data_IF_555566889220
#
_entry.id   IF_555566889220
#
_cell.length_a   1.000
_cell.length_b   1.000
_cell.length_c   1.000
_cell.angle_alpha   90.00
_cell.angle_beta   90.00
_cell.angle_gamma   90.00
#
_symmetry.space_group_name_H-M   'P 1'
#
loop_
_entity.id
_entity.type
_entity.pdbx_description
1 polymer ?
#
# COMPACT_ATOMS: atom_id res chain seq x y z
N UNK A 1 -4.62 15.05 21.39
CA UNK A 1 -4.19 16.17 20.19
C UNK A 1 -3.17 16.33 19.63
N UNK A 2 -2.38 16.43 21.07
CA UNK A 2 -0.23 16.86 20.70
C UNK A 2 0.31 15.44 19.61
N UNK A 3 -0.67 13.91 20.51
CA UNK A 3 -0.08 12.67 19.79
C UNK A 3 -0.44 12.43 18.70
N UNK A 4 -1.25 13.09 17.82
CA UNK A 4 -2.01 13.28 16.47
C UNK A 4 -1.33 14.04 15.15
N UNK A 5 -1.20 15.32 15.63
CA UNK A 5 -0.31 15.79 14.98
C UNK A 5 1.09 15.42 15.06
N UNK A 6 1.91 14.81 15.97
CA UNK A 6 3.21 14.09 15.72
C UNK A 6 3.31 13.30 14.85
N UNK A 7 2.09 12.41 14.76
CA UNK A 7 1.99 11.20 13.56
C UNK A 7 1.98 11.97 12.34
N UNK A 8 1.14 13.10 11.92
CA UNK A 8 1.10 13.91 11.23
C UNK A 8 2.01 14.67 10.51
N UNK A 9 2.92 14.76 11.13
CA UNK A 9 4.19 15.99 10.86
C UNK A 9 5.03 14.63 10.79
N UNK A 10 5.36 13.77 11.21
CA UNK A 10 6.63 12.82 11.17
C UNK A 10 6.02 11.61 9.88
N UNK A 11 4.72 11.79 9.49
CA UNK A 11 4.56 11.17 8.10
C UNK A 11 4.62 11.94 7.12
N UNK A 12 4.68 13.27 6.85
CA UNK A 12 4.65 14.38 6.06
C UNK A 12 6.25 14.85 5.75
N UNK A 13 6.60 14.13 6.69
CA UNK A 13 8.14 14.95 6.27
C UNK A 13 9.35 14.51 5.36
N UNK A 14 9.48 12.59 5.07
CA UNK A 14 9.81 11.95 4.01
C UNK A 14 9.80 12.45 2.84
N UNK A 15 7.97 12.56 2.67
CA UNK A 15 7.28 13.17 1.24
C UNK A 15 7.91 14.73 0.96
N UNK A 16 7.79 15.76 2.06
CA UNK A 16 8.85 17.03 1.21
C UNK A 16 10.02 16.82 1.41
N UNK A 17 10.73 16.56 2.20
CA UNK A 17 11.85 16.22 1.68
C UNK A 17 12.62 15.75 0.64
N UNK A 18 11.82 15.06 0.25
CA UNK A 18 12.32 14.08 -0.81
C UNK A 18 11.18 15.19 -2.13
N UNK A 19 10.62 16.14 -1.96
CA UNK A 19 10.05 16.99 -2.96
C UNK A 19 11.65 17.93 -2.98
N UNK A 20 11.94 18.79 -1.81
CA UNK A 20 13.02 19.27 -1.60
C UNK A 20 14.15 18.94 -2.42
N UNK A 21 14.85 17.67 -2.29
CA UNK A 21 15.99 16.86 -2.95
C UNK A 21 15.49 17.34 -4.24
N UNK A 22 14.59 16.56 -5.10
CA UNK A 22 14.05 16.79 -6.19
C UNK A 22 14.09 18.13 -7.27
N UNK A 23 13.77 19.30 -5.93
CA UNK A 23 13.81 20.41 -6.95
C UNK A 23 14.79 21.08 -7.01
N UNK A 24 15.56 20.84 -6.10
CA UNK A 24 17.46 21.25 -6.09
C UNK A 24 17.91 20.73 -6.67
N UNK A 25 17.54 19.96 -7.66
CA UNK A 25 18.33 19.24 -8.91
C UNK A 25 19.41 18.06 -8.23
N UNK A 26 20.05 18.55 -7.07
CA UNK A 26 20.84 17.34 -6.21
C UNK A 26 20.53 15.90 -6.86
N UNK A 27 21.92 15.27 -7.30
CA UNK A 27 21.44 13.82 -8.07
C UNK A 27 22.09 13.27 -6.29
N UNK A 28 21.39 12.35 -5.87
CA UNK A 28 22.20 11.25 -4.28
C UNK A 28 22.61 10.15 -5.01
N UNK A 29 23.40 9.24 -4.41
CA UNK A 29 23.99 7.80 -4.92
C UNK A 29 22.17 6.77 -5.29
N UNK A 30 22.46 6.41 -6.29
CA UNK A 30 20.85 5.34 -6.53
C UNK A 30 20.51 4.72 -5.68
N UNK A 31 21.37 4.52 -4.76
CA UNK A 31 21.06 3.25 -3.45
C UNK A 31 20.14 4.59 -2.34
N UNK A 32 20.65 5.76 -2.31
CA UNK A 32 20.17 7.04 -1.49
C UNK A 32 19.02 7.52 -1.53
N UNK A 33 18.56 7.60 -3.50
CA UNK A 33 17.69 8.07 -3.76
C UNK A 33 16.41 6.98 -3.75
N UNK A 34 16.72 5.74 -4.08
CA UNK A 34 15.62 4.63 -3.49
C UNK A 34 15.28 4.84 -2.90
N UNK A 35 15.92 5.02 -1.78
CA UNK A 35 15.59 4.76 -0.30
C UNK A 35 14.75 5.90 0.33
N UNK A 36 15.54 6.80 0.17
CA UNK A 36 14.14 8.65 0.46
C UNK A 36 12.93 8.28 -0.23
N UNK A 37 12.95 8.59 -1.88
CA UNK A 37 11.86 8.04 -2.61
C UNK A 37 10.95 7.14 -1.84
N UNK A 38 11.21 5.55 -1.67
CA UNK A 38 11.05 5.18 -0.90
C UNK A 38 10.03 5.08 0.05
N UNK A 39 10.71 6.25 1.02
CA UNK A 39 10.42 6.51 2.69
C UNK A 39 9.52 7.61 2.15
N UNK A 40 9.49 8.21 1.22
CA UNK A 40 8.45 9.39 1.15
C UNK A 40 7.13 8.85 0.10
N UNK A 41 7.56 7.91 -0.52
CA UNK A 41 5.89 6.62 -1.16
C UNK A 41 5.75 6.29 -0.11
N UNK A 42 5.63 5.58 0.77
CA UNK A 42 5.32 5.25 2.56
C UNK A 42 5.01 6.15 3.13
N UNK A 43 5.37 7.53 3.93
CA UNK A 43 4.75 8.59 4.14
C UNK A 43 3.40 9.00 3.61
N UNK A 44 3.82 9.39 2.34
CA UNK A 44 2.53 9.70 2.03
C UNK A 44 1.23 8.84 1.61
N UNK A 45 1.51 7.40 1.18
CA UNK A 45 0.49 6.23 1.78
C UNK A 45 -0.47 6.44 2.75
N UNK A 46 0.81 6.70 3.99
CA UNK A 46 0.33 6.63 5.59
C UNK A 46 -0.84 7.73 5.14
N UNK A 47 -0.42 9.09 4.89
CA UNK A 47 -1.45 10.34 4.65
C UNK A 47 -2.64 10.15 4.16
N UNK A 48 -2.64 9.29 2.99
CA UNK A 48 -3.44 9.32 2.07
C UNK A 48 -4.85 8.04 3.13
N UNK A 49 -4.09 7.26 3.89
CA UNK A 49 -4.93 6.17 4.24
C UNK A 49 -5.28 6.77 5.93
N UNK A 50 -5.06 7.84 6.33
CA UNK A 50 -5.47 8.66 7.24
C UNK A 50 -6.60 9.57 6.59
N UNK A 51 -6.61 10.30 5.93
CA UNK A 51 -7.37 11.24 4.79
C UNK A 51 -8.59 10.20 4.58
N UNK A 52 -8.59 9.33 3.82
CA UNK A 52 -9.31 8.23 3.69
C UNK A 52 -10.34 7.68 4.94
N UNK A 53 -9.63 7.24 5.86
CA UNK A 53 -10.02 7.02 7.24
C UNK A 53 -11.84 8.25 7.47
N UNK A 54 -11.05 9.82 7.54
CA UNK A 54 -11.65 10.89 7.53
C UNK A 54 -12.68 11.13 6.10
N UNK A 55 -12.89 10.84 5.34
CA UNK A 55 -13.42 10.91 4.20
C UNK A 55 -14.30 9.59 4.53
N UNK A 56 -14.57 8.62 5.00
CA UNK A 56 -15.70 7.54 5.12
C UNK A 56 -16.19 8.05 5.80
N UNK A 57 -15.94 9.18 7.08
CA UNK A 57 -17.08 9.58 7.93
C UNK A 57 -18.30 10.52 6.76
N UNK A 58 -18.05 10.26 5.75
CA UNK A 58 -18.81 11.20 4.68
C UNK A 58 -19.29 10.81 3.67
N UNK A 59 -19.21 9.53 2.91
CA UNK A 59 -19.92 8.58 2.53
C UNK A 59 -20.81 7.61 2.55
N UNK A 60 -21.62 7.12 1.65
CA UNK A 60 -21.99 5.70 1.71
C UNK A 60 -20.82 4.09 1.98
N UNK A 61 -21.11 3.66 2.71
CA UNK A 61 -20.36 3.07 3.36
C UNK A 61 -19.84 1.52 2.38
N UNK A 62 -20.89 1.55 1.95
CA UNK A 62 -20.67 0.56 -0.04
C UNK A 62 -19.16 1.09 -0.46
N UNK A 63 -19.06 2.32 -0.62
CA UNK A 63 -18.87 3.37 -1.49
C UNK A 63 -17.37 3.25 -0.80
N UNK A 64 -16.94 4.02 0.56
CA UNK A 64 -16.25 4.10 1.94
C UNK A 64 -15.04 2.44 1.43
N UNK A 65 -15.68 1.15 1.23
CA UNK A 65 -14.61 0.32 1.63
C UNK A 65 -13.73 -0.02 0.62
N UNK A 66 -14.68 0.39 -0.70
CA UNK A 66 -14.10 0.46 -2.24
C UNK A 66 -12.84 1.14 -2.33
N UNK A 67 -12.81 2.61 -1.96
CA UNK A 67 -11.93 3.57 -2.28
C UNK A 67 -10.91 3.20 -1.18
N UNK A 68 -11.62 3.06 0.19
CA UNK A 68 -10.40 2.43 1.02
C UNK A 68 -9.16 1.22 0.26
N UNK A 69 -9.59 0.20 0.14
CA UNK A 69 -9.11 -0.93 -0.36
C UNK A 69 -8.51 -0.21 -1.66
N UNK A 70 -9.09 0.22 -2.64
CA UNK A 70 -8.10 1.29 -4.06
C UNK A 70 -7.29 1.84 -3.14
N UNK A 71 -7.47 3.15 -2.08
CA UNK A 71 -6.57 4.00 -1.81
C UNK A 71 -5.33 3.32 -1.12
N UNK A 72 -5.17 1.73 -0.35
CA UNK A 72 -4.81 1.18 0.50
C UNK A 72 -3.62 0.22 -0.42
N UNK A 73 -3.85 0.69 -1.84
CA UNK A 73 -2.61 -0.48 -2.85
C UNK A 73 -2.21 0.78 -3.66
N UNK A 74 -2.71 2.21 -3.68
CA UNK A 74 -2.16 3.44 -4.71
C UNK A 74 -0.36 3.21 -4.72
N UNK A 75 0.12 2.98 -3.97
CA UNK A 75 2.10 3.12 -3.99
C UNK A 75 2.27 2.05 -5.17
N UNK A 76 1.02 1.06 -4.97
CA UNK A 76 1.72 -0.22 -6.46
C UNK A 76 1.43 0.60 -7.41
N UNK A 77 0.41 1.09 -7.63
CA UNK A 77 -0.74 1.09 -9.36
C UNK A 77 0.50 2.03 -9.41
N UNK A 78 1.24 3.27 -8.89
CA UNK A 78 1.91 4.32 -8.98
C UNK A 78 3.42 3.84 -9.57
N UNK A 79 4.02 3.29 -8.78
CA UNK A 79 4.91 2.08 -10.00
C UNK A 79 4.49 1.18 -10.92
N UNK A 80 3.53 0.76 -10.91
CA UNK A 80 3.17 -0.25 -12.13
C UNK A 80 2.69 0.80 -13.48
N UNK A 81 2.04 2.07 -13.34
CA UNK A 81 2.11 2.64 -14.08
C UNK A 81 3.33 3.37 -14.52
N UNK A 82 4.23 3.78 -13.69
CA UNK A 82 5.75 4.50 -14.37
C UNK A 82 6.39 3.07 -15.04
N UNK A 83 5.86 2.01 -14.95
CA UNK A 83 6.61 0.83 -15.77
C UNK A 83 6.18 1.13 -17.32
N UNK A 84 4.84 1.00 -16.70
CA UNK A 84 3.70 0.50 -18.13
C UNK A 84 3.98 2.27 -19.08
N UNK A 85 4.30 3.01 -18.82
CA UNK A 85 4.45 4.61 -19.23
C UNK A 85 6.01 4.38 -19.89
N UNK A 86 7.07 3.85 -19.01
CA UNK A 86 8.06 3.73 -19.58
C UNK A 86 8.04 2.73 -20.78
N UNK A 87 7.34 1.61 -20.79
CA UNK A 87 7.53 0.52 -21.43
C UNK A 87 6.95 0.95 -23.29
N UNK A 88 6.11 2.30 -23.23
CA UNK A 88 5.58 2.94 -24.56
C UNK A 88 7.11 3.59 -25.08
N UNK A 89 8.06 3.93 -24.52
CA UNK A 89 8.44 4.32 -24.49
C UNK A 89 10.19 4.22 -24.96
N UNK A 90 10.55 2.79 -24.19
CA UNK A 90 11.48 1.68 -24.44
C UNK A 90 10.70 0.61 -23.94
N UNK A 91 11.17 -0.51 -24.94
CA UNK A 91 10.28 -2.08 -24.86
C UNK A 91 11.32 -2.60 -23.65
N UNK A 92 12.39 -2.18 -22.75
CA UNK A 92 13.34 -3.03 -21.86
C UNK A 92 12.03 -3.49 -20.61
N UNK A 93 11.38 -1.46 -20.71
CA UNK A 93 10.92 -1.77 -19.50
C UNK A 93 8.89 -2.39 -19.38
N UNK A 94 8.80 -3.03 -20.37
CA UNK A 94 7.93 -4.16 -20.23
C UNK A 94 7.64 -5.26 -19.72
N UNK A 95 8.75 -6.22 -19.74
CA UNK A 95 9.32 -6.80 -18.69
C UNK A 95 8.84 -6.71 -17.34
N UNK A 96 9.52 -5.51 -16.78
CA UNK A 96 9.48 -4.72 -15.26
C UNK A 96 7.82 -4.72 -15.02
N UNK A 97 7.08 -3.89 -16.12
CA UNK A 97 5.44 -3.76 -15.87
C UNK A 97 5.26 -4.94 -15.43
N UNK A 98 4.97 -6.44 -16.20
CA UNK A 98 4.67 -7.19 -16.25
C UNK A 98 5.07 -8.14 -14.90
N UNK A 99 6.22 -8.19 -14.77
CA UNK A 99 7.25 -8.64 -13.41
C UNK A 99 6.56 -7.90 -12.21
N UNK A 100 6.32 -7.19 -12.16
CA UNK A 100 5.50 -6.08 -11.41
C UNK A 100 4.42 -6.54 -10.18
N UNK A 101 3.30 -6.07 -11.65
CA UNK A 101 2.34 -6.74 -11.43
C UNK A 101 1.74 -7.57 -10.92
N UNK A 102 2.56 -8.66 -11.50
CA UNK A 102 2.01 -10.46 -11.25
C UNK A 102 2.99 -10.71 -9.62
N UNK A 103 4.30 -10.16 -9.62
CA UNK A 103 4.64 -9.95 -8.49
C UNK A 103 3.86 -9.25 -7.14
N UNK A 104 3.47 -8.40 -7.42
CA UNK A 104 2.30 -7.75 -6.46
C UNK A 104 1.63 -8.30 -5.96
N UNK A 105 0.43 -9.11 -6.66
CA UNK A 105 -0.19 -10.21 -6.61
C UNK A 105 -0.20 -11.69 -6.15
N UNK A 106 1.25 -12.03 -6.37
CA UNK A 106 1.35 -12.99 -5.65
C UNK A 106 2.29 -13.05 -4.53
N UNK A 107 2.71 -11.99 -3.78
CA UNK A 107 3.22 -11.24 -2.44
C UNK A 107 2.00 -10.93 -1.90
N UNK A 108 0.68 -10.39 -2.24
CA UNK A 108 -0.30 -9.92 -1.81
C UNK A 108 -1.27 -11.49 -0.83
N UNK A 109 -1.08 -12.39 -1.87
CA UNK A 109 -2.04 -13.46 -1.63
C UNK A 109 -0.66 -14.70 -0.90
N UNK A 110 0.63 -14.96 -1.51
CA UNK A 110 1.31 -15.66 -0.56
C UNK A 110 1.70 -15.38 0.49
N UNK A 111 2.16 -13.67 0.37
CA UNK A 111 2.54 -13.17 1.91
C UNK A 111 1.84 -12.49 2.75
N UNK A 112 1.21 -11.72 2.34
CA UNK A 112 0.18 -10.72 2.90
C UNK A 112 -1.22 -11.48 3.55
N UNK A 113 -1.83 -12.31 2.69
CA UNK A 113 -3.05 -13.25 3.52
C UNK A 113 -2.03 -13.99 4.44
N UNK A 114 -1.25 -14.73 4.37
CA UNK A 114 -0.66 -15.84 5.20
C UNK A 114 -0.31 -15.12 5.92
N UNK A 115 0.42 -14.25 5.83
CA UNK A 115 0.92 -13.27 7.40
C UNK A 115 -0.15 -13.05 8.24
N UNK A 116 -1.32 -12.34 7.59
CA UNK A 116 -2.39 -11.65 8.21
C UNK A 116 -3.28 -12.91 10.00
N UNK A 117 -3.49 -14.42 8.96
CA UNK A 117 -3.78 -15.60 8.57
C UNK A 117 -2.66 -15.82 10.55
N UNK A 118 -1.40 -16.15 10.00
CA UNK A 118 -0.19 -16.56 10.99
C UNK A 118 -0.47 -15.59 12.39
N UNK A 119 -0.23 -14.12 11.75
CA UNK A 119 -0.27 -12.88 13.29
C UNK A 119 -1.87 -13.25 13.68
N UNK A 120 -3.18 -13.40 13.36
CA UNK A 120 -4.33 -13.94 13.99
C UNK A 120 -4.39 -15.11 14.70
N UNK A 121 -3.46 -16.15 14.18
CA UNK A 121 -3.21 -17.82 14.78
C UNK A 121 -2.23 -17.30 15.82
N UNK A 122 -1.29 -16.85 15.98
CA UNK A 122 -0.41 -16.44 16.84
C UNK A 122 -1.04 -15.65 18.43
N UNK A 123 -2.10 -14.96 17.96
CA UNK A 123 -2.75 -13.62 18.63
C UNK A 123 -3.40 -14.68 19.17
N UNK A 124 -4.53 -15.79 18.54
CA UNK A 124 -5.51 -16.06 19.03
C UNK A 124 -5.22 -17.31 19.79
N UNK A 125 -4.82 -18.31 19.57
CA UNK A 125 -3.87 -19.28 19.54
C UNK A 125 -4.63 -20.45 19.60
N UNK A 126 -6.27 -20.07 19.05
CA UNK A 126 -7.29 -21.18 18.39
C UNK A 126 -6.44 -21.67 17.58
N UNK A 127 -6.97 -23.03 17.62
CA UNK A 127 -6.90 -24.56 16.28
C UNK A 127 -7.94 -24.48 15.54
N UNK A 128 -9.43 -23.80 15.93
CA UNK A 128 -10.56 -23.89 15.41
C UNK A 128 -10.89 -22.35 15.07
N UNK A 129 -11.65 -22.20 13.79
CA UNK A 129 -12.78 -21.04 13.45
C UNK A 129 -14.21 -21.00 13.64
N UNK A 130 -14.50 -20.71 14.59
CA UNK A 130 -16.15 -21.29 14.66
C UNK A 130 -16.79 -20.78 13.94
N UNK A 131 -17.53 -21.40 12.46
CA UNK A 131 -18.06 -20.81 11.43
C UNK A 131 -19.98 -20.89 11.50
N UNK A 132 -19.68 -19.72 11.53
CA UNK A 132 -21.61 -18.84 11.77
C UNK A 132 -22.46 -20.07 10.65
N UNK A 133 -23.88 -20.36 11.53
CA UNK A 133 -24.46 -21.81 10.79
C UNK A 133 -24.96 -20.98 8.85
N UNK A 134 -25.19 -19.40 9.24
CA UNK A 134 -25.53 -19.53 7.51
C UNK A 134 -24.05 -19.40 6.75
N UNK A 135 -22.93 -19.64 6.95
CA UNK A 135 -21.55 -19.48 6.50
C UNK A 135 -21.17 -21.02 6.42
N UNK A 136 -21.74 -22.42 6.73
CA UNK A 136 -21.73 -23.79 6.29
C UNK A 136 -21.40 -24.41 5.04
N UNK A 137 -22.47 -23.09 4.37
CA UNK A 137 -22.30 -23.81 2.89
C UNK A 137 -21.15 -23.66 1.97
N UNK A 138 -20.14 -22.94 2.33
CA UNK A 138 -18.75 -22.32 1.55
C UNK A 138 -17.77 -23.54 1.73
N UNK A 139 -18.02 -24.33 3.15
CA UNK A 139 -17.25 -25.78 3.20
C UNK A 139 -17.68 -26.60 1.97
N UNK A 140 -18.73 -27.23 1.70
CA UNK A 140 -19.27 -28.20 1.61
C UNK A 140 -19.78 -28.24 -0.25
N UNK A 141 -19.11 -27.59 -0.76
CA UNK A 141 -18.59 -26.94 -2.46
C UNK A 141 -17.72 -28.58 -2.84
#
# INVERSE_FOLDING_TARGET
MVKNILWLCGAALPPLLWIIIRLSGAHLGSGTETLLAGLAIFGAAFLLSCAAELAQLEIPQSLAIVFVAFLAVLPEYAVDIYFAWSAGKDPVYAHYAVANMTGANRLLIGVGWAAVVGFFWLKSKKNSIALESSRKVEIFF
#
